data_IF_237232075771
#
_entry.id   IF_237232075771
#
_cell.length_a   1.000
_cell.length_b   1.000
_cell.length_c   1.000
_cell.angle_alpha   90.00
_cell.angle_beta   90.00
_cell.angle_gamma   90.00
#
_symmetry.space_group_name_H-M   'P 1'
#
loop_
_entity.id
_entity.type
_entity.pdbx_description
1 polymer ?
#
# COMPACT_ATOMS: atom_id res chain seq x y z
N UNK A 1 -20.87 48.55 -86.39
CA UNK A 1 -21.83 49.51 -85.39
C UNK A 1 -23.08 47.45 -84.67
N UNK A 2 -23.45 47.27 -85.17
CA UNK A 2 -24.15 45.71 -85.56
C UNK A 2 -23.39 44.85 -85.45
N UNK A 3 -21.89 44.60 -85.87
CA UNK A 3 -20.80 43.62 -85.65
C UNK A 3 -20.76 43.90 -84.96
N UNK A 4 -20.16 45.01 -83.96
CA UNK A 4 -19.70 45.21 -82.79
C UNK A 4 -20.82 44.82 -81.54
N UNK A 5 -21.71 45.28 -81.87
CA UNK A 5 -23.16 44.65 -80.63
C UNK A 5 -23.18 43.09 -81.11
N UNK A 6 -22.93 42.38 -82.30
CA UNK A 6 -22.88 40.83 -82.53
C UNK A 6 -21.99 40.12 -81.30
N UNK A 7 -20.42 40.80 -81.50
CA UNK A 7 -19.10 40.30 -80.87
C UNK A 7 -19.27 40.57 -79.67
N UNK A 8 -20.18 41.80 -79.24
CA UNK A 8 -20.31 42.11 -77.82
C UNK A 8 -21.56 41.08 -77.23
N UNK A 9 -22.34 40.39 -77.96
CA UNK A 9 -23.48 39.38 -77.85
C UNK A 9 -22.98 37.86 -77.54
N UNK A 10 -21.63 37.58 -78.45
CA UNK A 10 -20.93 36.51 -78.03
C UNK A 10 -19.84 36.48 -77.03
N UNK A 11 -20.19 37.78 -76.63
CA UNK A 11 -18.86 37.85 -74.88
C UNK A 11 -17.76 38.43 -75.23
N UNK A 12 -17.82 39.64 -76.60
CA UNK A 12 -16.22 39.74 -76.59
C UNK A 12 -16.43 41.45 -76.07
N UNK A 13 -16.12 41.44 -74.69
CA UNK A 13 -16.05 42.25 -73.84
C UNK A 13 -14.76 43.43 -74.30
N UNK A 14 -14.41 43.49 -75.20
CA UNK A 14 -13.06 44.40 -75.55
C UNK A 14 -13.54 45.23 -76.69
N UNK A 15 -14.86 44.77 -77.06
CA UNK A 15 -15.69 45.49 -78.12
C UNK A 15 -15.82 47.08 -77.54
N UNK A 16 -15.33 47.92 -78.56
CA UNK A 16 -15.33 49.59 -78.36
C UNK A 16 -16.07 49.95 -79.50
N UNK A 17 -17.08 51.20 -79.49
CA UNK A 17 -17.82 51.39 -80.53
C UNK A 17 -17.25 53.13 -80.84
N UNK A 18 -17.13 53.50 -81.47
CA UNK A 18 -16.19 54.47 -81.93
C UNK A 18 -16.64 55.97 -80.69
N UNK A 19 -15.59 56.98 -80.58
CA UNK A 19 -16.23 57.82 -79.58
C UNK A 19 -16.30 59.37 -80.26
N UNK A 20 -16.96 60.36 -79.87
CA UNK A 20 -17.21 62.06 -80.69
C UNK A 20 -17.98 62.45 -81.74
N UNK A 21 -19.45 60.86 -81.77
CA UNK A 21 -20.29 61.37 -82.32
C UNK A 21 -21.42 62.19 -81.43
N UNK A 22 -21.53 63.68 -82.36
CA UNK A 22 -23.17 64.24 -81.46
C UNK A 22 -24.15 63.57 -81.68
N UNK A 23 -25.21 64.21 -80.66
CA UNK A 23 -26.78 63.51 -80.53
C UNK A 23 -26.97 62.24 -79.76
N UNK A 24 -28.59 62.10 -80.16
CA UNK A 24 -28.58 60.74 -79.30
C UNK A 24 -27.81 59.24 -79.54
N UNK A 25 -27.35 59.11 -80.91
CA UNK A 25 -26.50 57.90 -81.27
C UNK A 25 -25.32 58.15 -80.63
N UNK A 26 -24.33 59.28 -80.51
CA UNK A 26 -23.19 59.57 -79.75
C UNK A 26 -23.20 58.79 -78.13
N UNK A 27 -24.71 59.32 -77.71
CA UNK A 27 -24.87 59.06 -75.66
C UNK A 27 -25.20 57.16 -75.90
N UNK A 28 -25.56 56.84 -76.98
CA UNK A 28 -25.89 55.24 -76.75
C UNK A 28 -24.47 54.75 -77.35
N UNK A 29 -23.75 55.25 -77.66
CA UNK A 29 -22.24 54.21 -78.14
C UNK A 29 -21.05 54.72 -76.44
N UNK A 30 -21.58 55.97 -75.77
CA UNK A 30 -21.20 56.19 -74.62
C UNK A 30 -21.36 55.01 -73.55
N UNK A 31 -22.85 55.20 -73.33
CA UNK A 31 -23.68 53.86 -72.40
C UNK A 31 -23.32 52.36 -72.76
N UNK A 32 -23.29 52.12 -73.98
CA UNK A 32 -22.39 51.22 -74.61
C UNK A 32 -21.40 50.98 -73.90
N UNK A 33 -20.56 51.30 -74.58
CA UNK A 33 -19.03 51.44 -73.85
C UNK A 33 -19.10 51.23 -72.27
N UNK A 34 -19.87 52.11 -71.72
CA UNK A 34 -19.74 52.18 -70.12
C UNK A 34 -20.36 50.79 -69.98
N UNK A 35 -20.88 50.29 -70.26
CA UNK A 35 -22.06 49.22 -69.91
C UNK A 35 -20.61 48.18 -69.89
N UNK A 36 -20.30 48.21 -71.32
CA UNK A 36 -19.13 47.10 -71.75
C UNK A 36 -18.10 46.69 -70.65
N UNK A 37 -17.65 48.03 -70.06
CA UNK A 37 -16.87 48.22 -69.01
C UNK A 37 -16.90 47.72 -67.51
N UNK A 38 -18.47 47.76 -67.49
CA UNK A 38 -18.95 47.25 -65.97
C UNK A 38 -18.87 45.83 -65.93
N UNK A 39 -19.55 45.22 -66.84
CA UNK A 39 -19.26 43.86 -67.64
C UNK A 39 -18.14 43.43 -67.57
N UNK A 40 -17.12 44.26 -68.28
CA UNK A 40 -15.64 43.60 -67.88
C UNK A 40 -14.94 43.74 -66.42
N UNK A 41 -15.65 44.59 -65.79
CA UNK A 41 -15.00 44.80 -64.35
C UNK A 41 -15.90 43.72 -63.19
N UNK A 42 -17.09 43.08 -63.53
CA UNK A 42 -17.97 42.25 -63.23
C UNK A 42 -17.47 40.70 -63.77
N UNK A 43 -16.84 40.41 -64.60
CA UNK A 43 -16.28 39.48 -64.90
C UNK A 43 -14.73 39.11 -64.28
N UNK A 44 -14.49 40.01 -64.31
CA UNK A 44 -12.67 40.11 -63.71
C UNK A 44 -12.93 40.27 -61.95
N UNK A 45 -13.69 40.64 -61.28
CA UNK A 45 -14.34 40.47 -60.27
C UNK A 45 -14.96 38.78 -60.03
N UNK A 46 -15.54 38.42 -60.67
CA UNK A 46 -15.89 36.67 -60.81
C UNK A 46 -15.21 35.85 -61.42
N UNK A 47 -13.94 35.99 -61.88
CA UNK A 47 -13.04 35.28 -61.61
C UNK A 47 -11.81 35.55 -60.98
N UNK A 48 -11.62 36.37 -60.55
CA UNK A 48 -11.14 37.11 -58.71
C UNK A 48 -11.29 36.21 -58.01
N UNK A 49 -12.39 35.82 -57.87
CA UNK A 49 -13.47 35.39 -56.96
C UNK A 49 -13.23 33.58 -57.06
N UNK A 50 -13.69 33.42 -58.41
CA UNK A 50 -13.09 32.11 -58.54
C UNK A 50 -11.87 31.31 -58.53
N UNK A 51 -10.87 32.61 -58.84
CA UNK A 51 -9.47 31.73 -58.16
C UNK A 51 -9.08 32.06 -56.34
N UNK A 52 -9.81 32.95 -55.95
CA UNK A 52 -9.74 32.34 -54.54
C UNK A 52 -10.59 31.80 -54.01
N UNK A 53 -11.92 31.26 -54.38
CA UNK A 53 -12.40 29.90 -53.66
C UNK A 53 -11.62 28.55 -54.28
N UNK A 54 -10.92 28.84 -55.45
CA UNK A 54 -10.15 27.57 -55.80
C UNK A 54 -8.99 27.05 -54.78
N UNK A 55 -8.14 28.16 -54.66
CA UNK A 55 -7.08 28.17 -53.61
C UNK A 55 -7.52 27.56 -52.87
N UNK A 56 -8.56 28.38 -52.02
CA UNK A 56 -9.69 28.16 -50.33
C UNK A 56 -9.75 26.52 -50.32
N UNK A 57 -10.32 25.94 -51.90
CA UNK A 57 -10.63 24.79 -52.00
C UNK A 57 -8.89 23.58 -51.86
N UNK A 58 -7.97 24.54 -52.69
CA UNK A 58 -7.24 23.44 -52.38
C UNK A 58 -6.36 23.49 -50.61
N UNK A 59 -6.31 24.74 -49.98
CA UNK A 59 -6.05 24.38 -48.58
C UNK A 59 -6.55 23.66 -47.59
N UNK A 60 -7.94 23.53 -48.10
CA UNK A 60 -8.98 22.93 -46.99
C UNK A 60 -8.25 21.23 -47.27
N UNK A 61 -8.70 20.93 -48.48
CA UNK A 61 -7.93 19.64 -49.10
C UNK A 61 -6.92 18.94 -48.47
N UNK A 62 -5.91 19.94 -48.61
CA UNK A 62 -4.81 19.81 -47.64
C UNK A 62 -5.23 19.41 -46.41
N UNK A 63 -5.68 20.28 -45.71
CA UNK A 63 -6.30 20.23 -44.10
C UNK A 63 -7.17 19.07 -43.58
N UNK A 64 -8.05 18.67 -44.54
CA UNK A 64 -8.47 17.42 -44.41
C UNK A 64 -7.72 16.32 -44.60
N UNK A 65 -6.93 16.11 -45.44
CA UNK A 65 -5.66 14.73 -45.78
C UNK A 65 -4.73 15.12 -44.16
N UNK A 66 -4.66 15.88 -43.71
CA UNK A 66 -3.91 16.06 -42.43
C UNK A 66 -4.76 15.85 -41.63
N UNK A 67 -6.36 16.07 -41.31
CA UNK A 67 -7.22 16.04 -40.64
C UNK A 67 -7.29 14.34 -40.19
N UNK A 68 -7.28 13.36 -41.31
CA UNK A 68 -7.59 12.00 -41.90
C UNK A 68 -6.48 11.59 -41.29
N UNK A 69 -4.96 11.96 -41.13
CA UNK A 69 -3.56 11.30 -40.59
C UNK A 69 -3.34 11.24 -39.09
N UNK A 70 -4.26 12.52 -38.73
CA UNK A 70 -4.19 12.88 -37.77
C UNK A 70 -5.12 11.92 -36.56
N UNK A 71 -5.99 11.82 -37.18
CA UNK A 71 -7.41 10.54 -36.57
C UNK A 71 -7.31 9.10 -36.77
N UNK A 72 -6.69 8.79 -37.73
CA UNK A 72 -5.67 8.02 -37.48
C UNK A 72 -4.48 7.20 -36.86
N UNK A 73 -3.85 8.04 -36.49
CA UNK A 73 -3.07 8.17 -35.42
C UNK A 73 -3.44 8.10 -33.61
N UNK A 74 -4.63 9.27 -33.52
CA UNK A 74 -5.32 8.79 -32.67
C UNK A 74 -6.05 7.86 -32.01
N UNK A 75 -6.54 7.29 -33.15
CA UNK A 75 -6.91 5.37 -33.11
C UNK A 75 -6.09 4.73 -32.74
N UNK A 76 -4.92 4.90 -33.61
CA UNK A 76 -3.49 3.64 -32.61
C UNK A 76 -3.56 4.20 -31.20
N UNK A 77 -3.17 5.44 -30.87
CA UNK A 77 -2.92 5.42 -29.46
C UNK A 77 -3.97 5.10 -28.76
N UNK A 78 -5.44 5.04 -28.98
CA UNK A 78 -6.41 4.97 -28.58
C UNK A 78 -6.54 3.57 -27.91
N UNK A 79 -6.09 2.68 -29.23
CA UNK A 79 -5.84 0.95 -28.94
C UNK A 79 -4.77 1.21 -27.99
N UNK A 80 -3.63 1.53 -28.17
CA UNK A 80 -2.98 0.97 -26.95
C UNK A 80 -3.00 1.60 -25.55
N UNK A 81 -3.87 2.47 -24.93
CA UNK A 81 -4.15 3.03 -23.97
C UNK A 81 -5.54 2.02 -23.61
N UNK A 82 -6.13 1.23 -24.48
CA UNK A 82 -7.42 0.39 -24.45
C UNK A 82 -6.57 -0.79 -23.44
N UNK A 83 -5.28 -1.23 -24.29
CA UNK A 83 -4.68 -2.33 -23.56
C UNK A 83 -3.97 -2.29 -22.39
N UNK A 84 -3.47 -1.19 -22.32
CA UNK A 84 -3.14 -0.89 -20.68
C UNK A 84 -3.93 -0.74 -19.69
N UNK A 85 -5.07 -0.42 -20.06
CA UNK A 85 -6.27 -0.09 -19.19
C UNK A 85 -6.65 -1.83 -18.51
N UNK A 86 -6.97 -2.71 -19.71
CA UNK A 86 -6.64 -4.23 -19.62
C UNK A 86 -6.03 -5.26 -18.63
N UNK A 87 -4.69 -4.30 -18.84
CA UNK A 87 -3.73 -4.62 -17.97
C UNK A 87 -3.65 -3.98 -17.09
N UNK A 88 -4.32 -2.75 -16.68
CA UNK A 88 -4.52 -2.59 -14.72
C UNK A 88 -5.80 -3.25 -14.63
N UNK A 89 -6.65 -3.35 -15.10
CA UNK A 89 -7.81 -4.58 -14.45
C UNK A 89 -7.35 -5.81 -14.13
N UNK A 90 -6.36 -6.36 -14.69
CA UNK A 90 -5.47 -7.83 -14.34
C UNK A 90 -4.59 -7.45 -13.12
N UNK A 91 -4.35 -5.91 -13.00
CA UNK A 91 -3.35 -6.16 -11.91
C UNK A 91 -4.43 -5.00 -10.82
N UNK A 92 -5.14 -4.87 -11.18
CA UNK A 92 -6.10 -4.74 -9.83
C UNK A 92 -6.93 -6.01 -9.22
N UNK A 93 -7.68 -6.73 -9.87
CA UNK A 93 -7.76 -7.75 -9.21
C UNK A 93 -6.99 -9.11 -8.94
N UNK A 94 -5.65 -8.91 -9.30
CA UNK A 94 -4.20 -9.35 -8.43
C UNK A 94 -4.15 -8.63 -7.20
N UNK A 95 -4.47 -7.64 -7.26
CA UNK A 95 -4.47 -6.54 -5.78
C UNK A 95 -5.50 -7.39 -4.75
N UNK A 96 -6.50 -7.34 -5.20
CA UNK A 96 -7.49 -7.60 -4.40
C UNK A 96 -7.42 -9.15 -3.69
N UNK A 97 -7.02 -9.95 -4.72
CA UNK A 97 -6.99 -11.16 -4.29
C UNK A 97 -5.36 -11.80 -3.50
N UNK A 98 -5.07 -10.32 -3.42
CA UNK A 98 -3.50 -10.51 -2.38
C UNK A 98 -3.46 -9.73 -1.16
N UNK A 99 -4.55 -9.13 -1.41
CA UNK A 99 -5.51 -8.13 -0.15
C UNK A 99 -5.98 -9.40 1.03
N UNK A 100 -6.65 -10.00 0.29
CA UNK A 100 -7.49 -10.86 1.05
C UNK A 100 -7.06 -11.99 1.12
N UNK A 101 -6.05 -12.38 0.59
CA UNK A 101 -4.87 -13.98 1.26
C UNK A 101 -4.10 -12.94 2.73
N UNK A 102 -3.48 -11.58 2.54
CA UNK A 102 -3.58 -10.89 3.89
C UNK A 102 -3.88 -11.11 5.07
N UNK A 103 -5.22 -10.72 4.37
CA UNK A 103 -5.86 -10.56 5.74
C UNK A 103 -6.02 -11.88 6.16
N UNK A 104 -6.19 -13.46 5.23
CA UNK A 104 -6.26 -14.61 5.88
C UNK A 104 -4.95 -14.96 6.58
N UNK A 105 -3.81 -14.02 6.41
CA UNK A 105 -3.32 -14.74 7.34
C UNK A 105 -2.55 -14.08 8.18
N UNK A 106 -2.76 -12.52 7.92
CA UNK A 106 -3.07 -11.79 9.30
C UNK A 106 -4.03 -12.47 10.55
N UNK A 107 -5.04 -12.62 10.23
CA UNK A 107 -6.11 -13.68 11.11
C UNK A 107 -5.50 -14.12 11.71
N UNK A 108 -5.21 -15.68 11.35
CA UNK A 108 -4.32 -16.96 11.54
C UNK A 108 -3.20 -16.32 12.37
N UNK A 109 -2.17 -15.35 12.29
CA UNK A 109 -1.34 -15.17 12.61
C UNK A 109 -1.94 -14.78 14.17
N UNK A 110 -3.15 -13.85 14.23
CA UNK A 110 -3.56 -13.21 15.34
C UNK A 110 -4.28 -14.45 16.28
N UNK A 111 -4.49 -15.29 15.98
CA UNK A 111 -5.22 -16.47 16.53
C UNK A 111 -3.83 -16.95 17.02
N UNK A 112 -2.86 -17.47 16.15
CA UNK A 112 -1.49 -17.86 16.96
C UNK A 112 -0.72 -16.94 17.50
N UNK A 113 -0.96 -15.94 17.93
CA UNK A 113 -0.48 -14.58 18.76
C UNK A 113 -1.04 -14.73 20.39
N UNK A 114 -2.60 -14.64 20.21
CA UNK A 114 -3.27 -14.56 20.63
C UNK A 114 -3.31 -15.90 22.02
N UNK A 115 -3.25 -17.11 21.67
CA UNK A 115 -2.56 -18.63 21.69
C UNK A 115 -1.47 -18.78 22.55
N UNK A 116 -0.48 -18.21 21.86
CA UNK A 116 0.87 -17.68 22.61
C UNK A 116 0.69 -17.15 23.77
N UNK A 117 0.09 -15.76 23.93
CA UNK A 117 -0.22 -15.04 24.73
C UNK A 117 -0.90 -15.82 26.23
N UNK A 118 -1.61 -16.78 25.95
CA UNK A 118 -2.66 -17.38 26.62
C UNK A 118 -1.24 -18.42 27.75
N UNK A 119 -0.76 -19.23 26.34
CA UNK A 119 0.56 -20.37 27.11
C UNK A 119 1.49 -19.42 28.42
N UNK A 120 1.81 -18.21 27.49
CA UNK A 120 2.79 -17.21 28.26
C UNK A 120 2.31 -16.66 29.63
N UNK A 121 1.01 -16.39 30.18
CA UNK A 121 0.09 -15.79 31.33
C UNK A 121 0.17 -17.21 31.90
N UNK A 122 -0.19 -18.79 31.38
CA UNK A 122 -0.12 -19.93 31.98
C UNK A 122 1.28 -20.16 32.85
N UNK A 123 2.40 -19.83 32.10
CA UNK A 123 4.29 -19.89 32.77
C UNK A 123 4.09 -18.65 33.37
N UNK A 124 3.83 -17.86 33.43
CA UNK A 124 3.65 -16.88 34.64
C UNK A 124 3.52 -17.30 35.93
N UNK A 125 1.22 -17.67 35.45
CA UNK A 125 1.31 -18.41 36.84
C UNK A 125 1.94 -19.43 37.52
N UNK A 126 2.37 -20.34 36.87
CA UNK A 126 3.42 -21.70 37.06
C UNK A 126 4.42 -20.83 38.10
N UNK A 127 5.31 -19.89 37.42
CA UNK A 127 6.65 -19.55 38.15
C UNK A 127 6.40 -18.77 39.30
N UNK A 128 5.19 -17.94 39.43
CA UNK A 128 4.53 -17.68 41.00
C UNK A 128 3.98 -18.84 41.78
N UNK A 129 3.90 -19.79 41.45
CA UNK A 129 3.49 -20.79 42.10
C UNK A 129 4.97 -21.32 42.61
N UNK A 130 5.99 -22.24 41.46
CA UNK A 130 7.48 -22.50 41.80
C UNK A 130 7.62 -21.13 42.61
N UNK A 131 8.03 -20.29 42.92
CA UNK A 131 8.53 -18.88 43.75
C UNK A 131 7.99 -19.44 45.03
N UNK A 132 6.31 -19.28 45.49
CA UNK A 132 5.77 -19.41 46.48
C UNK A 132 6.08 -20.95 47.01
N UNK A 133 6.67 -22.05 46.26
CA UNK A 133 6.94 -23.53 46.76
C UNK A 133 8.43 -22.97 47.61
N UNK A 134 9.20 -22.17 46.78
CA UNK A 134 10.88 -22.55 47.30
C UNK A 134 10.70 -21.43 48.58
N UNK A 135 9.80 -20.45 48.36
CA UNK A 135 9.51 -19.08 49.91
C UNK A 135 9.02 -20.19 51.02
N UNK A 136 7.83 -21.28 50.96
CA UNK A 136 7.83 -21.94 51.95
C UNK A 136 8.61 -23.28 52.44
N UNK A 137 9.86 -23.89 50.92
CA UNK A 137 10.43 -24.73 51.61
C UNK A 137 11.61 -23.69 52.48
N UNK A 138 12.29 -22.58 51.86
CA UNK A 138 13.42 -22.32 52.54
C UNK A 138 12.63 -21.92 54.37
N UNK A 139 11.77 -21.50 54.74
CA UNK A 139 11.14 -21.20 56.05
C UNK A 139 11.41 -22.97 56.74
N UNK A 140 10.88 -23.80 56.05
CA UNK A 140 10.88 -25.26 56.29
C UNK A 140 12.70 -25.51 56.89
N UNK A 141 13.38 -25.47 56.01
CA UNK A 141 14.63 -25.59 56.33
C UNK A 141 15.55 -24.84 57.19
N UNK A 142 14.93 -23.52 57.34
CA UNK A 142 15.42 -22.29 58.41
C UNK A 142 14.98 -23.47 59.51
N UNK A 143 13.54 -23.73 59.69
CA UNK A 143 13.53 -24.50 60.68
C UNK A 143 13.70 -25.58 61.23
N UNK A 144 14.47 -26.16 60.64
CA UNK A 144 15.38 -27.53 60.72
C UNK A 144 16.82 -27.20 61.04
N UNK A 145 16.39 -26.27 60.90
CA UNK A 145 18.23 -25.65 61.39
C UNK A 145 18.11 -25.24 62.85
N UNK A 146 16.98 -24.50 62.68
CA UNK A 146 17.11 -24.09 64.28
C UNK A 146 16.59 -25.14 65.67
N UNK A 147 16.37 -26.59 64.94
CA UNK A 147 15.75 -27.60 65.17
C UNK A 147 17.25 -28.11 65.43
N UNK A 148 18.14 -28.51 64.56
CA UNK A 148 19.46 -28.91 64.57
C UNK A 148 20.34 -27.94 65.43
N UNK A 149 20.23 -27.02 65.86
CA UNK A 149 21.36 -26.19 67.08
C UNK A 149 20.86 -26.67 68.47
N UNK A 150 19.32 -27.02 68.83
CA UNK A 150 18.58 -27.16 70.04
C UNK A 150 19.16 -28.88 70.49
N UNK A 151 19.52 -29.40 69.09
CA UNK A 151 19.86 -31.04 69.32
C UNK A 151 21.82 -30.61 69.79
N UNK A 152 22.26 -29.86 69.05
CA UNK A 152 23.51 -29.86 69.18
C UNK A 152 23.99 -29.18 70.80
N UNK A 153 23.09 -28.25 70.94
CA UNK A 153 22.88 -27.76 72.82
C UNK A 153 22.59 -28.54 73.45
N UNK A 154 21.86 -29.99 72.99
CA UNK A 154 21.47 -30.89 74.07
C UNK A 154 22.88 -32.05 74.23
N UNK A 155 23.08 -32.11 73.03
CA UNK A 155 24.41 -32.91 72.92
C UNK A 155 25.67 -32.47 73.27
N UNK A 156 26.03 -31.42 73.20
CA UNK A 156 27.13 -30.36 74.25
C UNK A 156 26.68 -30.79 75.90
N UNK A 157 25.67 -31.05 76.35
CA UNK A 157 25.42 -30.57 77.74
C UNK A 157 25.28 -32.37 77.98
N UNK A 158 25.11 -33.08 77.38
CA UNK A 158 25.09 -34.65 77.45
C UNK A 158 26.55 -35.01 77.67
N UNK A 159 27.46 -34.75 76.74
CA UNK A 159 29.10 -34.33 77.04
C UNK A 159 29.47 -34.22 77.82
N UNK A 160 29.51 -32.86 78.57
CA UNK A 160 29.51 -32.38 79.51
C UNK A 160 29.46 -33.04 81.14
N UNK A 161 28.30 -34.12 80.87
CA UNK A 161 27.83 -35.14 82.25
C UNK A 161 28.37 -36.59 81.61
N UNK A 162 28.56 -36.92 80.80
CA UNK A 162 29.41 -37.82 80.65
C UNK A 162 30.65 -38.34 80.99
N UNK A 163 31.64 -36.93 80.34
CA UNK A 163 32.93 -36.50 80.98
C UNK A 163 32.88 -36.31 82.87
N UNK A 164 31.91 -36.52 83.79
CA UNK A 164 31.72 -36.09 84.87
C UNK A 164 31.64 -37.49 85.33
N UNK A 165 30.86 -38.71 84.83
CA UNK A 165 30.69 -39.61 85.10
C UNK A 165 31.95 -40.41 84.73
N UNK A 166 32.67 -40.15 84.25
CA UNK A 166 34.01 -41.21 83.42
C UNK A 166 33.35 -42.38 82.52
N UNK A 167 32.07 -42.23 81.86
CA UNK A 167 31.60 -43.25 80.86
C UNK A 167 31.92 -42.95 79.72
N UNK A 168 33.35 -44.25 79.29
CA UNK A 168 34.02 -44.30 77.93
C UNK A 168 33.38 -44.08 76.59
N UNK A 169 32.53 -45.09 77.14
CA UNK A 169 31.21 -45.73 75.65
C UNK A 169 30.43 -44.37 75.46
N UNK A 170 29.53 -43.76 76.40
CA UNK A 170 29.26 -42.19 76.24
C UNK A 170 29.98 -41.41 75.54
N UNK A 171 31.16 -41.01 76.17
CA UNK A 171 31.87 -40.26 75.08
C UNK A 171 31.97 -40.23 73.79
N UNK A 172 32.46 -42.13 73.44
CA UNK A 172 32.21 -42.46 71.98
C UNK A 172 31.21 -41.77 71.35
N UNK A 173 30.01 -42.13 72.14
CA UNK A 173 28.83 -41.93 71.42
C UNK A 173 28.01 -40.41 71.32
N UNK A 174 28.83 -39.50 72.29
CA UNK A 174 28.23 -38.18 71.74
C UNK A 174 29.54 -37.27 71.05
N UNK A 175 30.37 -38.07 70.87
CA UNK A 175 31.60 -37.50 69.44
C UNK A 175 30.78 -37.77 67.72
N UNK A 176 30.22 -39.30 68.10
CA UNK A 176 29.87 -39.37 66.80
C UNK A 176 28.43 -38.76 66.70
N UNK A 177 27.80 -38.50 67.82
CA UNK A 177 25.95 -37.71 66.98
C UNK A 177 26.98 -36.01 67.01
N UNK A 178 27.57 -35.61 67.68
CA UNK A 178 28.53 -34.37 66.93
C UNK A 178 28.85 -34.52 65.90
N UNK A 179 29.82 -35.62 65.31
CA UNK A 179 30.15 -35.36 63.83
C UNK A 179 28.61 -35.43 63.06
N UNK A 180 27.75 -36.23 63.20
CA UNK A 180 26.36 -36.09 62.74
C UNK A 180 25.96 -35.21 62.78
N UNK A 181 26.06 -34.13 63.86
CA UNK A 181 25.47 -32.82 63.74
C UNK A 181 25.97 -31.76 63.19
N UNK A 182 27.02 -31.81 62.85
CA UNK A 182 28.04 -30.35 62.34
C UNK A 182 27.62 -31.38 60.34
N UNK A 183 27.71 -32.53 60.18
CA UNK A 183 27.22 -32.98 58.76
C UNK A 183 25.94 -32.42 58.53
N UNK A 184 24.58 -32.04 59.34
CA UNK A 184 23.25 -31.89 59.38
C UNK A 184 23.36 -30.33 58.75
N UNK A 185 24.33 -29.83 59.78
CA UNK A 185 24.33 -28.70 59.73
C UNK A 185 24.99 -28.14 57.95
N UNK A 186 26.04 -29.01 57.77
CA UNK A 186 26.30 -28.39 56.28
C UNK A 186 25.48 -28.91 55.34
N UNK A 187 24.38 -29.84 55.24
CA UNK A 187 23.35 -30.03 54.15
C UNK A 187 22.64 -29.27 54.58
N UNK A 188 22.24 -28.48 55.83
CA UNK A 188 21.11 -27.49 55.58
C UNK A 188 21.33 -26.30 55.10
N UNK A 189 22.67 -25.71 55.30
CA UNK A 189 23.45 -24.39 54.45
C UNK A 189 23.83 -24.72 53.31
N UNK A 190 23.81 -25.70 52.99
CA UNK A 190 23.80 -26.80 51.05
C UNK A 190 22.04 -26.09 50.49
N UNK A 191 21.59 -26.81 51.33
CA UNK A 191 20.18 -26.74 51.06
C UNK A 191 19.39 -25.36 51.07
N UNK A 192 19.35 -24.36 52.04
CA UNK A 192 19.39 -22.75 51.73
C UNK A 192 19.88 -22.21 50.65
N UNK A 193 20.89 -22.70 50.46
CA UNK A 193 21.77 -22.18 49.20
C UNK A 193 21.18 -22.44 48.07
N UNK A 194 20.75 -23.53 47.48
CA UNK A 194 19.59 -24.41 46.46
C UNK A 194 18.71 -23.57 46.26
N UNK A 195 17.86 -23.49 47.70
CA UNK A 195 16.67 -22.79 47.78
C UNK A 195 16.60 -20.79 46.99
N UNK A 196 17.95 -20.63 47.59
CA UNK A 196 17.98 -19.33 47.02
C UNK A 196 18.16 -19.23 45.87
N UNK A 197 18.86 -20.01 45.51
CA UNK A 197 20.02 -20.09 43.37
C UNK A 197 17.94 -20.84 42.86
N UNK A 198 17.82 -21.20 43.21
CA UNK A 198 16.05 -21.69 42.96
C UNK A 198 15.15 -20.58 42.76
N UNK A 199 14.93 -19.64 43.71
CA UNK A 199 14.53 -18.41 43.81
C UNK A 199 14.86 -17.41 43.12
N UNK A 200 15.81 -17.09 42.91
CA UNK A 200 16.59 -16.65 41.64
C UNK A 200 16.11 -16.45 40.56
N UNK A 201 16.15 -18.14 40.34
CA UNK A 201 15.95 -18.14 39.06
C UNK A 201 14.58 -18.44 38.43
N UNK A 202 13.70 -18.48 39.75
CA UNK A 202 12.14 -18.59 39.23
C UNK A 202 12.05 -16.67 38.84
N UNK A 203 12.72 -15.95 39.75
CA UNK A 203 12.16 -14.34 39.24
C UNK A 203 12.70 -14.16 38.24
N UNK A 204 13.68 -14.95 37.82
CA UNK A 204 14.37 -14.63 36.11
C UNK A 204 13.26 -15.16 35.13
N UNK A 205 12.55 -16.37 35.61
CA UNK A 205 12.15 -17.11 34.83
C UNK A 205 10.69 -16.18 34.67
N UNK A 206 10.11 -15.57 35.21
CA UNK A 206 8.82 -14.51 35.62
C UNK A 206 9.13 -13.30 34.73
N UNK A 207 10.60 -12.86 35.17
CA UNK A 207 11.08 -11.62 34.15
C UNK A 207 10.85 -11.97 32.42
N UNK A 208 11.01 -12.41 32.53
CA UNK A 208 11.38 -13.30 31.21
C UNK A 208 10.14 -13.53 30.16
N UNK A 209 9.00 -14.20 31.10
CA UNK A 209 7.48 -14.53 30.64
C UNK A 209 6.87 -13.56 30.59
N UNK A 210 7.11 -12.27 31.48
CA UNK A 210 6.25 -10.79 30.99
C UNK A 210 7.11 -10.20 29.88
N UNK A 211 8.17 -10.21 30.01
CA UNK A 211 9.12 -9.58 28.50
C UNK A 211 8.24 -10.47 26.83
N UNK A 212 8.19 -11.79 26.94
CA UNK A 212 7.84 -12.46 26.41
C UNK A 212 5.95 -11.99 26.08
N UNK A 213 5.40 -12.22 26.98
CA UNK A 213 3.52 -11.32 26.78
C UNK A 213 3.93 -10.23 26.34
N UNK A 214 4.62 -9.19 27.35
CA UNK A 214 4.72 -7.65 26.36
C UNK A 214 4.63 -7.95 24.54
N UNK A 215 5.40 -8.54 24.28
CA UNK A 215 5.85 -8.86 22.83
C UNK A 215 5.25 -9.82 22.04
N UNK A 216 4.23 -10.30 22.73
CA UNK A 216 2.86 -11.47 21.54
C UNK A 216 2.47 -10.06 21.92
N UNK A 217 1.82 -8.77 23.08
CA UNK A 217 1.07 -7.98 22.81
C UNK A 217 1.11 -7.26 21.57
N UNK A 218 2.27 -6.91 22.00
CA UNK A 218 2.41 -5.95 20.39
C UNK A 218 2.81 -6.63 19.11
N UNK A 219 2.89 -8.15 18.66
CA UNK A 219 2.21 -8.91 17.99
C UNK A 219 0.68 -8.71 17.70
N UNK A 220 0.04 -8.96 18.68
CA UNK A 220 -1.35 -8.35 18.31
C UNK A 220 -1.72 -7.48 17.59
N UNK A 221 -1.09 -6.81 18.28
CA UNK A 221 -1.46 -5.17 17.69
C UNK A 221 -1.37 -4.57 16.44
N UNK A 222 0.09 -5.26 16.34
CA UNK A 222 0.88 -5.26 14.56
C UNK A 222 -0.19 -5.57 13.81
N UNK A 223 -0.57 -7.13 14.20
CA UNK A 223 -1.93 -7.98 13.05
C UNK A 223 -2.52 -7.10 13.16
N UNK A 224 -3.43 -5.99 14.45
CA UNK A 224 -4.58 -5.72 13.70
C UNK A 224 -4.50 -4.33 12.52
N UNK A 225 -3.12 -3.57 13.22
CA UNK A 225 -2.96 -2.98 11.64
C UNK A 225 -2.67 -3.47 10.34
N UNK A 226 -2.60 -4.71 10.61
CA UNK A 226 -2.47 -4.98 9.25
C UNK A 226 -3.81 -5.65 8.40
N UNK A 227 -5.38 -5.63 9.39
CA UNK A 227 -6.08 -6.32 8.98
C UNK A 227 -6.59 -4.81 8.66
N UNK A 228 -6.04 -3.45 9.27
CA UNK A 228 -6.93 -2.62 8.52
C UNK A 228 -6.55 -1.93 7.43
N UNK A 229 -5.18 -2.23 6.91
CA UNK A 229 -4.46 -2.05 5.74
C UNK A 229 -5.02 -2.66 4.78
N UNK A 230 -5.48 -3.62 5.26
CA UNK A 230 -6.11 -4.92 4.21
C UNK A 230 -6.88 -4.27 3.24
N UNK A 231 -8.27 -3.86 4.50
CA UNK A 231 -9.47 -3.50 4.08
C UNK A 231 -9.34 -1.76 3.31
N UNK A 232 -7.88 -1.07 3.64
CA UNK A 232 -7.51 0.15 3.37
C UNK A 232 -7.49 -0.03 1.62
N UNK A 233 -6.45 -1.04 1.32
CA UNK A 233 -6.22 -1.51 -0.07
C UNK A 233 -6.89 -1.96 -0.44
N UNK A 234 -7.99 -3.03 -0.01
CA UNK A 234 -9.36 -3.09 -0.74
C UNK A 234 -10.27 -2.47 -1.56
N UNK A 235 -10.69 -1.42 -0.62
CA UNK A 235 -11.47 -0.23 -1.05
C UNK A 235 -10.56 0.53 -2.09
N UNK A 236 -9.49 0.79 -2.07
CA UNK A 236 -8.89 1.57 -2.94
C UNK A 236 -8.79 0.55 -4.62
N UNK A 237 -8.81 -0.61 -4.30
CA UNK A 237 -8.53 -1.27 -5.65
C UNK A 237 -9.94 -1.44 -5.89
N UNK A 238 -11.03 -1.50 -5.22
CA UNK A 238 -12.30 -1.29 -5.99
C UNK A 238 -12.47 0.31 -6.49
N UNK A 239 -12.22 1.50 -5.84
CA UNK A 239 -12.19 2.62 -6.68
C UNK A 239 -11.17 2.43 -7.90
N UNK A 240 -10.28 2.17 -7.67
CA UNK A 240 -9.23 1.85 -9.06
C UNK A 240 -9.88 1.28 -10.39
N UNK A 241 -11.19 0.20 -9.77
CA UNK A 241 -11.93 -0.62 -10.67
C UNK A 241 -12.76 0.58 -11.39
N UNK A 242 -13.59 0.66 -10.56
CA UNK A 242 -14.70 2.01 -10.96
C UNK A 242 -13.64 2.45 -12.01
N UNK A 243 -12.40 3.68 -11.38
CA UNK A 243 -11.81 4.74 -12.58
C UNK A 243 -11.02 4.02 -13.77
N UNK A 244 -10.78 2.39 -13.75
CA UNK A 244 -10.43 1.84 -14.89
C UNK A 244 -11.86 1.76 -16.12
N UNK A 245 -12.65 1.17 -15.70
CA UNK A 245 -14.36 1.20 -16.34
C UNK A 245 -14.57 2.41 -16.98
N UNK A 246 -13.89 4.24 -16.14
CA UNK A 246 -14.57 5.38 -16.78
C UNK A 246 -13.37 5.76 -17.69
N UNK A 247 -12.49 4.98 -17.44
CA UNK A 247 -11.28 5.55 -19.15
C UNK A 247 -11.30 4.64 -19.69
N UNK A 248 -11.94 3.52 -19.96
CA UNK A 248 -11.71 2.33 -21.21
C UNK A 248 -13.15 2.82 -21.66
N UNK A 249 -14.49 3.64 -21.11
CA UNK A 249 -15.30 3.86 -21.83
C UNK A 249 -15.00 5.42 -22.66
N UNK A 250 -14.12 6.30 -22.16
CA UNK A 250 -13.27 7.57 -22.59
C UNK A 250 -12.58 7.09 -23.62
N UNK A 251 -11.72 6.08 -23.99
CA UNK A 251 -10.98 5.62 -24.88
C UNK A 251 -11.63 4.98 -26.09
N UNK A 252 -13.01 4.39 -25.62
CA UNK A 252 -13.60 4.05 -26.73
C UNK A 252 -14.59 5.00 -27.54
N UNK A 253 -14.74 6.07 -26.73
CA UNK A 253 -15.52 6.86 -27.34
C UNK A 253 -14.07 8.31 -27.79
N UNK A 254 -13.15 8.20 -27.63
CA UNK A 254 -12.50 8.58 -28.47
C UNK A 254 -12.04 7.74 -30.43
N UNK A 255 -11.97 6.43 -29.76
CA UNK A 255 -11.50 5.67 -30.99
C UNK A 255 -12.99 6.07 -31.80
N UNK A 256 -14.01 5.86 -31.41
CA UNK A 256 -15.07 6.35 -32.18
C UNK A 256 -15.30 7.57 -33.31
N UNK A 257 -14.89 8.50 -32.52
CA UNK A 257 -14.71 9.47 -32.86
C UNK A 257 -13.85 10.01 -34.27
N UNK A 258 -12.66 9.42 -33.85
CA UNK A 258 -12.01 9.21 -34.83
C UNK A 258 -11.66 8.25 -35.99
N UNK A 259 -12.87 7.20 -36.04
CA UNK A 259 -13.33 6.56 -37.12
C UNK A 259 -14.35 7.44 -37.83
N UNK A 260 -15.10 8.45 -37.63
CA UNK A 260 -15.98 9.05 -37.79
C UNK A 260 -15.41 10.41 -38.73
N UNK A 261 -14.36 10.76 -38.33
CA UNK A 261 -13.85 12.15 -38.73
C UNK A 261 -13.06 11.67 -39.89
#
# INVERSE_FOLDING_TARGET
MLEAIGRFADGDLTVRLPTGREGAIGRLFEGFNEAVAGLRSIVGRVREAAGSTASATEQISASSEQMAASAEEQSAQAEEVAAAVEQLNQTINGNARSVQKTAEVAQAGGETARQGGETVREATSQMEGIASAIENTTETIERLGTYGDKIGQVVDRIDEIADQTNLLALNAATDEIAGMMDEVREEIDGAVGTARQSSQRAEKGLELAEEAGAAIEEIVTAISEVEERADEIAAASEEQSTTSEEIARSVQSISTAAQES
#
